data_IF_485388388786
#
_entry.id   IF_485388388786
#
_cell.length_a   1.000
_cell.length_b   1.000
_cell.length_c   1.000
_cell.angle_alpha   90.00
_cell.angle_beta   90.00
_cell.angle_gamma   90.00
#
_symmetry.space_group_name_H-M   'P 1'
#
loop_
_entity.id
_entity.type
_entity.pdbx_description
1 polymer ?
#
# COMPACT_ATOMS: atom_id res chain seq x y z
N UNK A 1 18.29 -1.01 1.95
CA UNK A 1 16.92 -1.57 2.25
C UNK A 1 17.58 -3.68 2.21
N UNK A 2 17.25 -3.49 3.65
CA UNK A 2 17.65 -4.55 4.14
C UNK A 2 17.27 -6.17 4.02
N UNK A 3 15.71 -5.86 3.21
CA UNK A 3 15.47 -7.14 2.61
C UNK A 3 15.17 -7.36 1.12
N UNK A 4 15.98 -6.13 0.49
CA UNK A 4 16.05 -6.27 -1.18
C UNK A 4 16.12 -7.76 -1.66
N UNK A 5 17.57 -8.02 -1.19
CA UNK A 5 17.76 -9.43 -2.02
C UNK A 5 16.46 -10.52 -1.44
N UNK A 6 16.01 -10.44 -0.84
CA UNK A 6 14.81 -11.65 -0.86
C UNK A 6 13.78 -11.26 -1.31
N UNK A 7 12.74 -10.07 -1.96
CA UNK A 7 12.03 -9.66 -2.41
C UNK A 7 12.01 -9.41 -4.27
N UNK A 8 11.02 -9.94 -4.54
CA UNK A 8 10.49 -9.93 -6.03
C UNK A 8 10.13 -8.30 -6.19
N UNK A 9 9.92 -7.68 -7.23
CA UNK A 9 9.31 -6.76 -8.09
C UNK A 9 7.78 -6.64 -6.96
N UNK A 10 7.18 -5.41 -7.43
CA UNK A 10 5.89 -5.31 -6.99
C UNK A 10 4.78 -5.74 -8.14
N UNK A 11 4.20 -6.80 -8.34
CA UNK A 11 3.02 -7.36 -9.17
C UNK A 11 1.59 -6.46 -9.49
N UNK A 12 1.36 -5.97 -8.54
CA UNK A 12 0.16 -5.11 -8.30
C UNK A 12 0.14 -4.49 -9.57
N UNK A 13 -0.94 -4.42 -10.18
CA UNK A 13 -1.44 -3.49 -11.04
C UNK A 13 -1.70 -2.14 -11.01
N UNK A 14 -1.45 -1.43 -11.93
CA UNK A 14 -1.41 0.15 -11.35
C UNK A 14 -3.14 0.55 -10.69
N UNK A 15 -3.53 0.04 -11.36
CA UNK A 15 -4.95 0.62 -10.22
C UNK A 15 -5.36 -0.13 -9.04
N UNK A 16 -4.41 -1.15 -8.83
CA UNK A 16 -4.56 -1.76 -7.41
C UNK A 16 -3.27 -1.28 -6.52
N UNK A 17 -2.47 -0.10 -7.22
CA UNK A 17 -1.40 0.24 -6.88
C UNK A 17 -1.91 2.10 -6.28
N UNK A 18 -2.73 2.08 -6.75
CA UNK A 18 -3.28 3.44 -6.14
C UNK A 18 -5.09 3.29 -6.66
N UNK A 19 -5.71 3.51 -5.60
CA UNK A 19 -7.07 3.64 -5.65
C UNK A 19 -7.69 4.89 -5.46
N UNK A 20 -8.85 5.26 -5.76
CA UNK A 20 -9.37 6.47 -5.79
C UNK A 20 -11.19 6.45 -5.70
N UNK A 21 -12.12 6.96 -4.52
CA UNK A 21 -13.27 6.63 -4.95
C UNK A 21 -13.76 7.76 -6.11
N UNK A 22 -15.26 7.17 -6.44
CA UNK A 22 -15.58 8.07 -7.15
C UNK A 22 -16.21 9.44 -6.80
N UNK A 23 -16.14 10.05 -5.98
CA UNK A 23 -16.53 11.55 -5.24
C UNK A 23 -15.27 12.16 -5.02
N UNK A 24 -13.71 11.25 -5.32
CA UNK A 24 -13.04 12.06 -5.29
C UNK A 24 -11.89 12.26 -3.59
N UNK A 25 -12.85 11.05 -2.74
CA UNK A 25 -13.07 11.95 -0.94
C UNK A 25 -11.90 10.86 -0.49
N UNK A 26 -11.79 9.75 -1.09
CA UNK A 26 -10.39 8.62 -0.29
C UNK A 26 -9.92 8.51 -1.28
N UNK A 27 -8.35 8.63 -0.97
CA UNK A 27 -7.18 8.15 -2.14
C UNK A 27 -6.49 7.09 -0.93
N UNK A 28 -5.82 6.22 -1.48
CA UNK A 28 -5.26 4.89 -1.24
C UNK A 28 -4.23 4.28 -2.32
N UNK A 29 -3.29 3.80 -1.48
CA UNK A 29 -2.03 3.48 -2.38
C UNK A 29 -1.89 2.00 -1.51
N UNK A 30 -1.24 0.72 -2.02
CA UNK A 30 -0.73 -0.21 -1.99
C UNK A 30 0.29 -0.62 -2.62
N UNK A 31 1.54 -1.13 -1.50
CA UNK A 31 2.44 -1.68 -2.29
C UNK A 31 3.06 -2.83 -1.38
N UNK A 32 3.00 -3.75 -2.46
CA UNK A 32 3.23 -5.39 -1.98
C UNK A 32 4.18 -6.12 -2.57
N UNK A 33 5.64 -6.65 -1.96
CA UNK A 33 6.62 -7.15 -2.56
C UNK A 33 6.83 -8.76 -2.19
N UNK A 34 6.37 -9.90 -3.04
CA UNK A 34 6.60 -11.05 -2.33
C UNK A 34 7.78 -11.40 -2.13
N UNK A 35 8.38 -12.29 -1.18
CA UNK A 35 9.50 -13.18 -1.34
C UNK A 35 9.67 -13.81 -2.24
N UNK A 36 11.11 -14.39 -2.64
CA UNK A 36 11.34 -14.85 -3.53
C UNK A 36 11.20 -16.96 -2.73
N UNK A 37 10.89 -17.47 -3.59
CA UNK A 37 10.68 -19.19 -3.28
C UNK A 37 11.22 -19.65 -2.31
N UNK A 38 12.85 -19.00 -1.99
CA UNK A 38 13.80 -19.61 -0.91
C UNK A 38 13.90 -18.24 -0.28
N UNK A 39 13.05 -17.45 0.41
CA UNK A 39 13.24 -16.27 0.94
C UNK A 39 12.51 -16.71 2.37
N UNK A 40 12.72 -16.31 3.47
CA UNK A 40 12.30 -16.77 4.88
C UNK A 40 10.66 -16.00 4.91
N UNK A 41 10.89 -14.73 4.14
CA UNK A 41 9.52 -13.52 4.01
C UNK A 41 8.83 -14.01 3.34
N UNK A 42 7.25 -13.68 3.19
CA UNK A 42 6.07 -13.81 2.64
C UNK A 42 6.38 -12.89 1.53
N UNK A 43 5.84 -11.92 2.08
CA UNK A 43 5.90 -10.70 1.42
C UNK A 43 6.04 -9.01 2.16
N UNK A 44 6.11 -8.37 2.07
CA UNK A 44 6.29 -6.96 2.60
C UNK A 44 4.80 -6.07 2.04
N UNK A 45 4.38 -5.38 2.97
CA UNK A 45 3.58 -4.74 2.64
C UNK A 45 2.98 -3.07 3.02
N UNK A 46 3.64 -2.16 2.15
CA UNK A 46 3.20 -0.99 2.78
C UNK A 46 2.10 -0.08 2.06
N UNK A 47 0.97 0.71 3.08
CA UNK A 47 0.18 1.27 2.59
C UNK A 47 0.02 2.56 3.21
N UNK A 48 -1.05 3.39 1.97
CA UNK A 48 -1.48 4.14 2.81
C UNK A 48 -2.41 4.70 2.47
N UNK A 49 -3.77 5.63 3.29
CA UNK A 49 -5.13 5.63 2.99
C UNK A 49 -5.10 7.00 3.38
N UNK A 50 -5.85 8.16 2.52
CA UNK A 50 -6.19 9.47 3.27
C UNK A 50 -7.78 9.19 2.64
N UNK A 51 -8.69 10.20 3.40
CA UNK A 51 -9.90 9.95 3.64
C UNK A 51 -10.50 11.50 4.18
N UNK A 52 -11.17 12.43 3.49
CA UNK A 52 -12.05 13.10 4.02
C UNK A 52 -13.06 12.96 4.48
N UNK A 53 -13.53 13.40 5.76
CA UNK A 53 -14.45 13.05 6.51
C UNK A 53 -15.70 13.53 6.27
N UNK A 54 -16.74 13.25 6.73
CA UNK A 54 -18.28 13.43 5.85
C UNK A 54 -18.70 14.82 6.55
N UNK A 55 -17.68 15.08 7.22
CA UNK A 55 -18.15 15.80 8.58
C UNK A 55 -17.43 17.48 7.97
N UNK A 56 -16.80 17.42 7.02
CA UNK A 56 -16.27 18.57 6.22
C UNK A 56 -15.16 19.16 6.92
N UNK A 57 -14.82 18.65 8.21
CA UNK A 57 -13.57 19.29 9.13
C UNK A 57 -12.65 18.02 9.62
N UNK A 58 -11.56 17.88 8.89
CA UNK A 58 -10.65 17.28 9.18
C UNK A 58 -10.08 15.92 8.02
N UNK A 59 -9.38 14.92 8.18
CA UNK A 59 -9.04 13.81 7.47
C UNK A 59 -8.26 12.59 7.86
N UNK A 60 -9.06 11.51 7.94
CA UNK A 60 -8.20 10.18 8.24
C UNK A 60 -7.13 10.13 7.14
N UNK A 61 -5.71 9.74 8.10
CA UNK A 61 -4.99 9.58 7.36
C UNK A 61 -4.70 8.25 7.97
N UNK A 62 -3.66 7.40 7.56
CA UNK A 62 -3.20 5.83 7.99
C UNK A 62 -1.93 5.71 6.68
N UNK A 63 -0.77 5.53 7.40
CA UNK A 63 0.66 4.99 6.98
C UNK A 63 0.76 3.64 7.55
N UNK A 64 0.79 2.63 7.17
CA UNK A 64 1.23 1.05 7.78
C UNK A 64 2.19 0.76 6.56
N UNK A 65 3.32 0.13 7.03
CA UNK A 65 4.29 -0.91 6.98
C UNK A 65 4.45 -2.38 7.95
N UNK A 66 4.43 -3.25 6.87
CA UNK A 66 4.10 -4.25 7.73
C UNK A 66 5.31 -5.42 7.06
N UNK A 67 5.93 -5.88 7.51
CA UNK A 67 7.42 -6.53 7.01
C UNK A 67 7.89 -7.83 7.75
#
# INVERSE_FOLDING_TARGET
>A
NRLAAHLLPSTLPPDAQYCRNDPDTAHASLHIRPGHHSSPVDFILGSWLHCKLPTGTGSLNITSLSA
#
